data_IF_061678517609
#
_entry.id   IF_061678517609
#
_cell.length_a   1.000
_cell.length_b   1.000
_cell.length_c   1.000
_cell.angle_alpha   90.00
_cell.angle_beta   90.00
_cell.angle_gamma   90.00
#
_symmetry.space_group_name_H-M   'P 1'
#
loop_
_entity.id
_entity.type
_entity.pdbx_description
1 polymer ?
#
# COMPACT_ATOMS: atom_id res chain seq x y z
N UNK A 1 -53.05 -11.59 15.42
CA UNK A 1 -51.84 -11.73 14.31
C UNK A 1 -50.86 -10.94 15.08
N UNK A 2 -49.75 -12.20 14.92
CA UNK A 2 -48.71 -12.27 15.54
C UNK A 2 -47.69 -11.30 14.87
N UNK A 3 -46.98 -10.70 15.92
CA UNK A 3 -46.33 -9.09 15.24
C UNK A 3 -45.31 -9.51 14.70
N UNK A 4 -45.03 -9.35 13.12
CA UNK A 4 -44.25 -9.88 12.31
C UNK A 4 -43.39 -8.49 12.33
N UNK A 5 -43.48 -7.64 12.98
CA UNK A 5 -42.01 -6.13 12.79
C UNK A 5 -41.03 -7.33 13.75
N UNK A 6 -40.54 -7.97 12.88
CA UNK A 6 -40.12 -9.69 12.86
C UNK A 6 -38.67 -9.43 13.32
N UNK A 7 -37.59 -10.16 13.88
CA UNK A 7 -35.91 -9.35 13.93
C UNK A 7 -34.93 -9.55 12.97
N UNK A 8 -35.82 -9.69 11.68
CA UNK A 8 -34.57 -9.04 10.26
C UNK A 8 -34.84 -7.53 10.28
N UNK A 9 -35.99 -7.02 10.27
CA UNK A 9 -35.79 -5.60 10.27
C UNK A 9 -34.99 -4.83 11.62
N UNK A 10 -34.63 -5.56 12.56
CA UNK A 10 -34.01 -5.35 13.92
C UNK A 10 -32.84 -5.11 13.38
N UNK A 11 -32.50 -6.07 12.72
CA UNK A 11 -30.93 -6.39 12.35
C UNK A 11 -30.71 -5.40 10.95
N UNK A 12 -31.43 -4.74 9.94
CA UNK A 12 -30.94 -3.93 9.25
C UNK A 12 -31.14 -2.47 9.84
N UNK A 13 -31.75 -1.97 10.56
CA UNK A 13 -31.28 -0.77 11.34
C UNK A 13 -30.18 -0.81 12.23
N UNK A 14 -29.60 -1.89 12.62
CA UNK A 14 -28.37 -2.41 13.16
C UNK A 14 -27.29 -2.14 11.84
N UNK A 15 -27.58 -2.52 10.80
CA UNK A 15 -26.57 -2.95 10.27
C UNK A 15 -26.20 -1.21 9.53
N UNK A 16 -27.41 -0.66 9.66
CA UNK A 16 -27.60 1.02 8.54
C UNK A 16 -26.83 1.89 9.88
N UNK A 17 -26.98 1.61 11.01
CA UNK A 17 -26.16 2.25 11.98
C UNK A 17 -25.07 1.87 11.92
N UNK A 18 -24.60 0.93 11.83
CA UNK A 18 -23.07 0.58 11.81
C UNK A 18 -22.67 1.00 10.44
N UNK A 19 -23.40 1.10 9.10
CA UNK A 19 -22.69 1.69 8.00
C UNK A 19 -22.57 2.56 7.83
N UNK A 20 -23.82 3.71 9.08
CA UNK A 20 -23.74 4.85 8.70
C UNK A 20 -22.60 5.38 9.54
N UNK A 21 -21.97 4.72 11.14
CA UNK A 21 -20.96 5.47 11.83
C UNK A 21 -19.19 5.11 11.50
N UNK A 22 -19.43 3.53 10.92
CA UNK A 22 -18.00 3.31 10.03
C UNK A 22 -18.03 4.18 9.02
N UNK A 23 -19.15 5.18 8.15
CA UNK A 23 -18.87 5.94 6.83
C UNK A 23 -18.10 7.14 7.45
N UNK A 24 -18.99 7.52 8.71
CA UNK A 24 -18.58 8.84 9.43
C UNK A 24 -16.88 8.62 9.79
N UNK A 25 -16.41 7.64 11.04
CA UNK A 25 -15.30 7.57 11.26
C UNK A 25 -14.47 7.45 10.05
N UNK A 26 -14.63 7.05 8.83
CA UNK A 26 -14.18 6.97 7.59
C UNK A 26 -13.54 8.70 7.40
N UNK A 27 -15.01 9.03 6.98
CA UNK A 27 -15.09 10.53 6.26
C UNK A 27 -14.08 11.63 7.75
N UNK A 28 -13.92 11.20 8.73
CA UNK A 28 -13.31 11.89 9.66
C UNK A 28 -11.68 11.84 9.41
N UNK A 29 -11.44 10.44 9.86
CA UNK A 29 -10.41 10.10 8.96
C UNK A 29 -9.33 10.97 8.37
N UNK A 30 -10.36 10.89 6.68
CA UNK A 30 -9.78 11.47 5.79
C UNK A 30 -9.50 13.12 5.87
N UNK A 31 -10.52 13.22 6.69
CA UNK A 31 -10.14 14.70 6.76
C UNK A 31 -8.95 14.80 7.69
N UNK A 32 -8.59 14.27 8.56
CA UNK A 32 -7.32 14.44 9.17
C UNK A 32 -6.41 14.28 8.69
N UNK A 33 -5.85 13.50 7.86
CA UNK A 33 -5.25 12.94 7.16
C UNK A 33 -5.00 14.07 6.01
N UNK A 34 -6.06 14.82 5.37
CA UNK A 34 -5.82 15.75 4.61
C UNK A 34 -4.99 17.22 5.26
N UNK A 35 -5.40 17.41 6.83
CA UNK A 35 -4.82 18.39 7.71
C UNK A 35 -3.60 17.79 8.08
N UNK A 36 -3.07 16.69 8.11
CA UNK A 36 -1.96 16.39 8.66
C UNK A 36 -0.34 17.28 8.03
N UNK A 37 0.15 17.54 8.56
CA UNK A 37 1.90 17.85 8.10
C UNK A 37 1.83 16.23 6.97
N UNK A 38 3.56 16.90 6.36
CA UNK A 38 3.77 15.84 4.80
C UNK A 38 5.08 15.02 5.76
N UNK A 39 5.19 15.63 7.08
CA UNK A 39 6.73 14.45 8.09
C UNK A 39 5.63 13.63 9.08
N UNK A 40 4.35 14.09 8.97
CA UNK A 40 3.58 12.79 9.54
C UNK A 40 2.74 11.70 9.24
N UNK A 41 3.12 10.27 9.69
CA UNK A 41 2.38 9.36 8.82
C UNK A 41 1.28 8.93 9.79
N UNK A 42 0.55 8.68 8.04
CA UNK A 42 -1.20 8.15 8.25
C UNK A 42 -1.15 7.06 9.51
N UNK A 43 -0.31 6.34 9.85
CA UNK A 43 -0.17 5.54 10.77
C UNK A 43 0.97 5.36 11.14
N UNK A 44 1.66 5.70 12.49
CA UNK A 44 2.38 5.52 13.27
C UNK A 44 2.82 4.02 13.52
N UNK A 45 1.32 3.00 14.03
CA UNK A 45 1.58 1.65 14.32
C UNK A 45 2.18 0.67 12.69
N UNK A 46 2.02 1.56 11.79
CA UNK A 46 2.46 0.72 10.33
C UNK A 46 3.90 1.11 10.08
N UNK A 47 4.15 2.48 10.71
CA UNK A 47 5.72 2.73 10.34
C UNK A 47 6.36 1.40 11.35
N UNK A 48 5.90 1.44 13.28
CA UNK A 48 7.13 0.94 14.47
C UNK A 48 6.73 -0.35 13.54
N UNK A 49 5.82 -0.87 13.36
CA UNK A 49 5.39 -2.42 12.50
C UNK A 49 6.79 -2.95 11.28
N UNK A 50 6.68 -1.95 10.27
CA UNK A 50 7.76 -1.90 9.37
C UNK A 50 9.16 -1.92 9.83
N UNK A 51 9.47 -1.42 10.72
CA UNK A 51 10.96 -1.20 11.31
C UNK A 51 11.11 -2.13 12.56
N UNK A 52 9.85 -2.49 13.28
CA UNK A 52 9.96 -4.40 13.87
C UNK A 52 9.91 -5.55 12.87
N UNK A 53 9.24 -5.75 11.99
CA UNK A 53 9.78 -6.41 10.78
C UNK A 53 10.60 -6.25 9.80
N UNK A 54 11.22 -5.27 9.37
CA UNK A 54 12.54 -5.52 9.51
C UNK A 54 13.93 -5.51 9.83
N UNK A 55 13.86 -5.43 10.80
CA UNK A 55 15.21 -5.86 12.28
C UNK A 55 14.63 -7.57 12.53
N UNK A 56 13.60 -8.21 12.41
CA UNK A 56 13.55 -9.41 12.46
C UNK A 56 14.27 -10.55 11.04
N UNK A 57 14.15 -9.65 9.68
CA UNK A 57 14.71 -10.38 8.65
C UNK A 57 15.64 -9.85 8.01
N UNK A 58 16.57 -8.81 8.82
CA UNK A 58 17.75 -8.13 8.17
C UNK A 58 18.77 -9.43 8.55
N UNK A 59 18.46 -10.21 9.15
CA UNK A 59 19.30 -11.31 9.39
C UNK A 59 19.17 -12.68 8.65
N UNK A 60 18.22 -12.47 8.17
CA UNK A 60 17.72 -13.57 7.20
C UNK A 60 17.76 -13.36 5.53
N UNK A 61 17.49 -11.73 5.65
CA UNK A 61 17.48 -11.42 3.57
C UNK A 61 18.78 -9.85 3.57
N UNK A 62 19.84 -9.90 3.30
CA UNK A 62 20.63 -8.84 2.85
C UNK A 62 20.26 -7.75 2.08
N UNK A 63 19.47 -7.15 2.72
CA UNK A 63 19.00 -5.47 1.96
C UNK A 63 20.42 -4.46 1.64
N UNK A 64 20.29 -4.90 -0.07
CA UNK A 64 21.38 -3.63 -0.46
C UNK A 64 20.42 -2.48 -0.97
N UNK A 65 21.13 -1.50 -0.27
CA UNK A 65 20.14 0.08 -0.45
C UNK A 65 20.93 0.79 -1.98
N UNK A 66 20.31 0.54 -2.68
CA UNK A 66 21.09 1.12 -4.32
C UNK A 66 20.47 2.34 -5.00
N UNK A 67 21.16 3.21 -5.34
CA UNK A 67 20.40 4.32 -6.06
C UNK A 67 19.95 4.53 -7.71
N UNK A 68 20.55 3.29 -8.25
CA UNK A 68 20.54 2.97 -9.03
C UNK A 68 19.18 1.99 -9.84
N UNK A 69 18.65 1.71 -9.94
CA UNK A 69 17.68 0.75 -10.58
C UNK A 69 17.76 0.07 -11.55
N UNK A 70 17.93 -1.18 -11.60
CA UNK A 70 18.09 -2.26 -12.31
C UNK A 70 17.28 -3.08 -13.13
N UNK A 71 15.76 -2.60 -12.75
CA UNK A 71 14.12 -2.92 -13.24
C UNK A 71 14.42 -2.61 -14.33
N UNK A 72 14.12 -3.55 -15.41
CA UNK A 72 14.07 -3.37 -16.67
C UNK A 72 12.25 -3.53 -17.47
N UNK A 73 11.95 -2.78 -17.90
CA UNK A 73 10.36 -2.10 -18.05
C UNK A 73 9.95 -3.65 -19.07
N UNK A 74 11.05 -3.24 -20.01
CA UNK A 74 10.97 -3.91 -20.98
C UNK A 74 11.09 -5.60 -21.55
N UNK A 75 11.66 -5.99 -20.05
CA UNK A 75 11.76 -7.48 -19.75
C UNK A 75 11.50 -7.96 -17.92
N UNK A 76 10.33 -7.71 -17.72
CA UNK A 76 9.35 -7.53 -16.59
C UNK A 76 9.66 -8.86 -16.03
N UNK A 77 9.39 -9.65 -16.79
CA UNK A 77 9.87 -11.14 -15.96
C UNK A 77 11.38 -11.31 -15.75
N UNK A 78 12.01 -11.67 -17.03
CA UNK A 78 13.48 -11.86 -16.80
C UNK A 78 14.00 -10.91 -15.48
N UNK A 79 13.66 -9.77 -15.25
CA UNK A 79 13.95 -9.05 -14.11
C UNK A 79 13.78 -9.11 -13.20
N UNK A 80 12.46 -10.26 -12.54
CA UNK A 80 12.05 -10.73 -11.48
C UNK A 80 12.55 -12.23 -10.81
N UNK A 81 13.15 -12.66 -12.40
CA UNK A 81 13.71 -14.29 -12.41
C UNK A 81 15.33 -13.80 -11.70
N UNK A 82 15.99 -12.93 -12.44
CA UNK A 82 17.18 -12.20 -12.02
C UNK A 82 17.52 -12.03 -10.68
N UNK A 83 16.07 -11.26 -10.16
CA UNK A 83 15.72 -10.98 -8.32
C UNK A 83 15.98 -12.34 -7.33
N UNK A 84 15.03 -13.17 -7.95
CA UNK A 84 14.51 -14.55 -7.47
C UNK A 84 16.38 -15.27 -7.21
N UNK A 85 16.53 -14.89 -8.23
CA UNK A 85 18.09 -16.17 -8.61
C UNK A 85 19.07 -14.94 -7.45
N UNK A 86 19.45 -13.80 -7.68
CA UNK A 86 20.02 -13.29 -6.59
C UNK A 86 19.82 -13.50 -4.96
N UNK A 87 18.50 -13.34 -5.02
CA UNK A 87 17.93 -13.68 -3.57
C UNK A 87 18.21 -15.39 -3.09
N UNK A 88 17.78 -16.66 -3.73
CA UNK A 88 18.24 -17.97 -4.02
C UNK A 88 19.70 -18.24 -3.37
N UNK A 89 20.47 -17.37 -4.31
CA UNK A 89 21.53 -17.50 -4.30
C UNK A 89 23.06 -16.82 -3.02
N UNK A 90 22.11 -15.53 -3.01
CA UNK A 90 22.97 -14.68 -2.06
C UNK A 90 22.47 -13.91 -1.18
N UNK A 91 21.43 -14.02 -1.08
CA UNK A 91 20.14 -13.73 0.25
C UNK A 91 20.05 -11.76 -0.48
N UNK A 92 20.85 -11.42 -1.35
CA UNK A 92 20.65 -10.57 -1.41
C UNK A 92 19.60 -9.97 -2.01
N UNK A 93 18.65 -8.88 -1.95
CA UNK A 93 17.78 -7.74 -2.59
C UNK A 93 18.10 -6.80 -2.44
N UNK A 94 18.23 -5.85 -3.59
CA UNK A 94 18.31 -4.38 -3.82
C UNK A 94 17.21 -3.90 -3.50
N UNK A 95 17.45 -2.56 -2.79
CA UNK A 95 16.60 -2.25 -2.64
C UNK A 95 16.52 -0.58 -3.75
N UNK A 96 15.50 0.22 -4.64
CA UNK A 96 16.17 1.38 -5.00
C UNK A 96 15.80 2.63 -3.78
N UNK A 97 16.44 3.24 -3.75
CA UNK A 97 15.85 4.49 -2.51
C UNK A 97 15.50 5.36 -3.02
N UNK A 98 15.21 6.06 -4.93
CA UNK A 98 15.31 7.16 -5.24
C UNK A 98 13.36 7.35 -5.38
N UNK A 99 13.00 8.47 -5.06
CA UNK A 99 12.06 8.32 -5.03
C UNK A 99 11.09 8.00 -3.71
N UNK A 100 12.13 8.28 -2.53
CA UNK A 100 11.39 8.03 -1.51
C UNK A 100 10.45 9.15 -0.57
N UNK A 101 10.43 10.04 -1.43
CA UNK A 101 9.84 11.94 -0.95
C UNK A 101 8.70 11.90 -1.02
N UNK A 102 7.67 12.28 0.28
CA UNK A 102 6.59 13.14 0.02
C UNK A 102 5.73 11.32 -0.23
N UNK A 103 5.57 10.04 0.89
CA UNK A 103 4.76 8.97 1.01
C UNK A 103 3.60 9.22 1.85
N UNK A 104 2.92 8.51 2.39
CA UNK A 104 1.99 8.03 3.40
C UNK A 104 3.14 7.87 5.07
N UNK A 105 4.48 7.57 4.73
CA UNK A 105 5.12 7.28 5.99
C UNK A 105 5.15 8.21 6.73
N UNK A 106 4.95 9.79 6.28
CA UNK A 106 5.74 11.12 6.72
C UNK A 106 7.56 11.10 6.99
N UNK A 107 7.94 9.97 6.39
CA UNK A 107 9.84 9.89 6.59
C UNK A 107 10.30 8.95 5.71
N UNK A 108 11.20 9.66 4.82
CA UNK A 108 11.79 8.56 3.88
C UNK A 108 12.45 7.45 4.00
N UNK A 109 13.07 7.46 5.25
CA UNK A 109 13.76 6.22 6.04
C UNK A 109 12.36 4.82 5.85
N UNK A 110 11.21 4.71 6.55
CA UNK A 110 9.84 4.20 6.73
C UNK A 110 9.85 3.84 5.53
N UNK A 111 9.69 4.79 4.43
CA UNK A 111 9.31 4.50 3.04
C UNK A 111 10.02 3.62 2.90
N UNK A 112 11.59 3.65 2.82
CA UNK A 112 12.87 2.65 2.32
C UNK A 112 12.83 1.28 2.92
N UNK A 113 11.92 1.09 4.07
CA UNK A 113 11.48 -0.03 5.01
C UNK A 113 10.31 -0.52 4.43
N UNK A 114 9.31 0.17 3.89
CA UNK A 114 8.42 -0.53 3.23
C UNK A 114 8.63 -0.90 2.17
N UNK A 115 9.33 -0.84 1.22
CA UNK A 115 9.73 -0.60 -0.33
C UNK A 115 10.82 -2.65 0.56
N UNK A 116 11.25 -2.49 1.16
CA UNK A 116 12.22 -3.79 2.05
C UNK A 116 11.41 -4.91 2.05
N UNK A 117 9.97 -4.52 2.51
CA UNK A 117 8.83 -5.37 2.55
C UNK A 117 8.56 -5.75 1.63
N UNK A 118 8.16 -4.86 0.83
CA UNK A 118 7.25 -5.42 -0.80
C UNK A 118 7.92 -5.99 -1.78
N UNK A 119 9.62 -5.69 -2.01
CA UNK A 119 10.69 -6.21 -3.08
C UNK A 119 10.64 -7.66 -1.98
N UNK A 120 10.82 -8.08 -0.52
CA UNK A 120 10.57 -9.27 -0.27
C UNK A 120 9.75 -10.07 -0.53
N UNK A 121 8.23 -9.42 -0.72
CA UNK A 121 7.34 -10.13 -1.22
C UNK A 121 7.01 -10.81 -2.54
N UNK A 122 7.27 -9.63 -3.39
CA UNK A 122 7.50 -9.78 -4.75
C UNK A 122 8.41 -11.30 -4.91
N UNK A 123 9.17 -11.27 -4.15
CA UNK A 123 10.63 -12.16 -4.38
C UNK A 123 10.59 -13.23 -3.88
N UNK A 124 9.62 -13.61 -2.73
CA UNK A 124 9.81 -14.78 -1.60
C UNK A 124 8.44 -15.26 -2.25
N UNK A 125 7.61 -14.48 -2.82
CA UNK A 125 6.27 -15.39 -3.27
C UNK A 125 6.25 -15.55 -5.01
N UNK A 126 7.52 -15.08 -5.52
CA UNK A 126 7.79 -15.12 -6.63
C UNK A 126 6.32 -14.66 -7.51
N UNK A 127 5.94 -13.19 -7.09
CA UNK A 127 4.76 -12.53 -7.75
C UNK A 127 5.57 -11.30 -8.52
N UNK A 128 4.99 -11.42 -9.78
CA UNK A 128 5.46 -10.30 -10.92
C UNK A 128 5.04 -9.16 -10.73
N UNK A 129 5.75 -8.11 -11.33
CA UNK A 129 5.90 -6.96 -11.52
C UNK A 129 4.13 -6.25 -12.44
N UNK A 130 3.92 -7.00 -13.11
CA UNK A 130 2.18 -6.81 -13.51
C UNK A 130 1.21 -6.62 -12.50
N UNK A 131 -0.06 -6.22 -13.02
CA UNK A 131 -0.85 -5.98 -11.83
C UNK A 131 -1.55 -7.36 -11.07
N UNK A 132 -1.54 -8.43 -11.55
CA UNK A 132 -2.30 -9.15 -11.07
C UNK A 132 -1.04 -9.85 -9.53
N UNK A 133 0.64 -9.29 -10.14
CA UNK A 133 1.51 -9.45 -9.26
C UNK A 133 1.72 -9.14 -8.11
N UNK A 134 1.20 -7.54 -8.64
CA UNK A 134 1.10 -6.18 -7.73
C UNK A 134 -0.42 -6.47 -6.48
N UNK A 135 -1.51 -6.78 -7.12
CA UNK A 135 -2.44 -7.04 -6.31
C UNK A 135 -2.20 -8.15 -5.50
N UNK A 136 -1.38 -9.47 -6.18
CA UNK A 136 -0.98 -10.52 -5.00
C UNK A 136 -0.21 -9.79 -3.69
N UNK A 137 0.83 -9.21 -4.46
CA UNK A 137 1.73 -8.34 -3.21
C UNK A 137 0.93 -8.08 -2.31
N UNK A 138 -0.42 -6.74 -2.65
CA UNK A 138 -0.80 -6.30 -1.72
C UNK A 138 -1.28 -7.09 -0.59
N UNK A 139 -1.97 -7.71 -1.09
CA UNK A 139 -3.13 -8.98 -0.43
C UNK A 139 -2.17 -9.97 0.37
N UNK A 140 -0.67 -9.99 0.11
CA UNK A 140 0.22 -11.04 1.01
C UNK A 140 0.63 -10.09 1.75
N UNK A 141 0.74 -8.90 1.51
CA UNK A 141 1.29 -7.69 3.16
C UNK A 141 0.37 -7.72 4.09
N UNK A 142 -0.65 -7.42 3.27
CA UNK A 142 -1.82 -7.23 4.05
C UNK A 142 -2.42 -8.53 5.03
N UNK A 143 -1.84 -9.33 4.79
CA UNK A 143 -2.43 -10.60 5.27
C UNK A 143 -1.12 -11.22 6.92
N UNK A 144 0.12 -10.29 6.10
CA UNK A 144 0.90 -10.54 7.30
C UNK A 144 1.48 -9.38 8.54
N UNK A 145 0.40 -8.49 8.00
CA UNK A 145 -0.13 -7.72 9.45
C UNK A 145 -1.19 -8.31 10.30
N UNK A 146 -1.69 -7.41 11.40
CA UNK A 146 -2.37 -7.97 12.37
C UNK A 146 -3.71 -7.94 11.66
N UNK A 147 -4.72 -9.26 12.00
CA UNK A 147 -6.02 -8.96 11.35
C UNK A 147 -6.96 -7.63 11.44
N UNK A 148 -6.81 -7.24 12.32
CA UNK A 148 -7.99 -5.60 12.80
C UNK A 148 -6.77 -4.63 12.49
N UNK A 149 -6.27 -4.77 12.26
CA UNK A 149 -5.52 -3.34 11.03
C UNK A 149 -6.20 -2.98 10.08
N UNK A 150 -7.30 -2.65 9.65
CA UNK A 150 -8.08 -2.35 8.58
C UNK A 150 -7.78 -1.05 7.72
N UNK A 151 -7.33 0.07 8.59
CA UNK A 151 -6.39 0.69 8.12
C UNK A 151 -5.27 0.91 7.02
N UNK A 152 -4.46 0.02 7.83
CA UNK A 152 -3.35 0.14 7.13
C UNK A 152 -3.61 -1.22 5.96
N UNK A 153 -4.27 -2.11 5.77
CA UNK A 153 -4.36 -3.17 4.82
C UNK A 153 -4.75 -1.94 4.03
N UNK A 154 -5.90 -0.86 4.34
CA UNK A 154 -6.43 0.31 2.77
C UNK A 154 -5.03 0.51 2.37
N UNK A 155 -4.35 1.56 3.66
CA UNK A 155 -2.99 2.34 2.87
C UNK A 155 -2.15 1.42 2.15
N UNK A 156 -1.91 -0.09 2.85
CA UNK A 156 -1.12 -0.96 1.23
C UNK A 156 -1.67 -1.00 -0.04
N UNK A 157 -3.27 -1.31 0.21
CA UNK A 157 -3.73 -1.20 -1.29
C UNK A 157 -3.96 -0.58 -2.16
N UNK A 158 -3.70 0.81 -1.41
CA UNK A 158 -4.00 2.21 -2.55
C UNK A 158 -2.38 2.52 -2.61
N UNK A 159 -1.66 2.69 -1.66
CA UNK A 159 -0.36 2.22 -2.50
C UNK A 159 0.73 1.37 -3.36
N UNK A 160 0.26 0.62 -3.28
CA UNK A 160 0.52 -0.60 -4.43
C UNK A 160 -0.52 -0.71 -5.75
N UNK A 161 -2.07 -1.35 -5.41
CA UNK A 161 -2.78 -1.50 -6.37
C UNK A 161 -3.41 0.02 -7.08
N UNK A 162 -3.66 0.66 -5.85
CA UNK A 162 -4.01 2.58 -6.45
C UNK A 162 -2.99 2.80 -7.46
N UNK A 163 -1.79 3.23 -6.86
CA UNK A 163 -0.64 3.91 -7.56
C UNK A 163 -0.48 3.11 -8.94
N UNK A 164 -0.71 1.90 -9.04
CA UNK A 164 -0.46 0.95 -10.27
C UNK A 164 -1.62 1.62 -11.24
N UNK A 165 -2.53 1.59 -10.88
CA UNK A 165 -3.91 1.74 -11.40
C UNK A 165 -3.80 3.02 -12.35
N UNK A 166 -3.51 3.85 -11.55
CA UNK A 166 -3.37 5.29 -11.65
C UNK A 166 -2.34 5.78 -12.87
N UNK A 167 -1.17 4.77 -13.01
CA UNK A 167 0.08 4.76 -13.98
C UNK A 167 -0.55 4.39 -15.02
N UNK A 168 -1.57 3.16 -15.11
CA UNK A 168 -2.37 2.74 -15.96
C UNK A 168 -3.47 3.35 -16.95
N UNK A 169 -3.69 4.07 -16.04
CA UNK A 169 -5.12 4.96 -16.55
C UNK A 169 -4.58 6.32 -17.22
N UNK A 170 -3.29 6.25 -16.68
CA UNK A 170 -2.58 7.59 -17.18
C UNK A 170 -1.47 7.55 -18.33
N UNK A 171 -0.92 6.60 -18.84
CA UNK A 171 -0.51 6.45 -20.07
C UNK A 171 0.90 6.41 -19.40
N UNK A 172 1.39 5.55 -18.08
CA UNK A 172 2.02 5.67 -18.06
C UNK A 172 3.17 6.48 -16.93
N UNK A 173 2.25 7.86 -16.69
CA UNK A 173 2.35 9.07 -15.76
C UNK A 173 2.57 8.62 -13.90
N UNK A 174 3.52 8.86 -13.18
CA UNK A 174 3.72 8.55 -11.73
C UNK A 174 2.37 9.75 -11.43
N UNK A 175 2.05 9.26 -10.60
CA UNK A 175 1.54 10.67 -9.64
C UNK A 175 2.43 11.52 -8.89
N UNK A 176 2.13 13.07 -8.81
CA UNK A 176 3.09 13.98 -8.53
C UNK A 176 2.96 13.73 -7.13
N UNK A 177 1.75 13.81 -6.30
CA UNK A 177 1.57 13.84 -4.73
C UNK A 177 1.02 12.50 -4.48
N UNK A 178 1.75 11.76 -4.11
CA UNK A 178 1.24 10.28 -3.83
C UNK A 178 0.14 10.08 -2.47
N UNK A 179 0.75 11.05 -1.39
CA UNK A 179 0.19 11.44 -0.08
C UNK A 179 -1.08 12.06 -0.26
N UNK A 180 -1.19 12.74 -1.00
CA UNK A 180 -2.89 13.35 -1.47
C UNK A 180 -3.62 11.99 -1.96
N UNK A 181 -2.93 11.33 -3.37
CA UNK A 181 -3.39 10.69 -4.28
C UNK A 181 -3.93 9.29 -3.31
N UNK A 182 -3.73 8.85 -1.81
CA UNK A 182 -4.17 7.88 -1.13
C UNK A 182 -5.07 8.53 -0.49
N UNK A 183 -5.32 9.66 0.02
CA UNK A 183 -6.05 10.52 0.71
C UNK A 183 -7.50 10.45 -0.51
N UNK A 184 -7.12 10.58 -1.51
CA UNK A 184 -8.34 10.70 -2.87
C UNK A 184 -8.90 9.50 -3.25
N UNK A 185 -7.94 8.18 -2.83
CA UNK A 185 -8.17 7.02 -3.41
C UNK A 185 -9.11 6.22 -2.16
N UNK A 186 -8.99 6.49 -0.33
CA UNK A 186 -9.53 6.71 0.03
C UNK A 186 -10.94 6.85 0.22
N UNK A 187 -10.86 8.24 -0.31
CA UNK A 187 -12.51 8.65 -0.60
C UNK A 187 -13.20 8.48 -1.55
N UNK A 188 -12.77 8.32 -2.90
CA UNK A 188 -13.44 8.30 -4.07
C UNK A 188 -12.45 7.46 -4.98
N UNK A 189 -11.68 5.99 -4.63
CA UNK A 189 -11.24 5.27 -5.95
C UNK A 189 -10.96 5.72 -7.16
N UNK A 190 -12.50 5.49 -7.80
CA UNK A 190 -12.22 5.96 -9.25
C UNK A 190 -12.27 7.31 -9.60
N UNK A 191 -12.50 8.16 -8.41
CA UNK A 191 -11.91 9.80 -8.98
C UNK A 191 -10.54 9.42 -9.00
N UNK A 192 -9.88 9.16 -8.19
CA UNK A 192 -8.18 9.52 -7.61
C UNK A 192 -7.61 8.34 -8.57
N UNK A 193 -8.00 7.51 -9.67
CA UNK A 193 -7.40 6.71 -10.32
C UNK A 193 -7.76 7.57 -12.01
N UNK A 194 -8.74 8.17 -11.93
CA UNK A 194 -9.03 8.74 -13.51
C UNK A 194 -9.24 10.32 -13.67
N UNK A 195 -8.80 10.83 -12.52
CA UNK A 195 -8.65 12.40 -11.99
C UNK A 195 -6.96 12.66 -12.58
N UNK A 196 -6.25 12.75 -13.59
CA UNK A 196 -5.31 13.35 -14.09
C UNK A 196 -4.73 14.48 -12.66
N UNK A 197 -3.85 14.31 -11.81
CA UNK A 197 -3.42 14.92 -11.20
C UNK A 197 -2.28 16.43 -11.75
N UNK A 198 -2.30 17.17 -11.49
CA UNK A 198 -2.08 18.50 -12.22
C UNK A 198 -0.90 19.27 -11.17
N UNK A 199 0.32 19.85 -11.79
CA UNK A 199 1.25 20.15 -10.86
C UNK A 199 0.62 21.76 -10.87
N UNK A 200 0.92 22.44 -9.58
CA UNK A 200 0.76 23.55 -8.70
C UNK A 200 1.35 24.65 -9.68
#
# INVERSE_FOLDING_TARGET
MENLLNKNDINIFLDLEFAKYNKQRKEELIRNFSTMPSDEPFSQRLNDWLVSWYNDQKDHAHFEFVTEDDFNPKDIKGTLNRYIERFEKERVIRIWTGSADNSMFGNEAVNVLYRCFHDYVHITQKAGFDFAGESFTALVQASLIPSDWLLEKQLIMADIVGLNLYHRAHNKEYVIDQRQFIIDFLKNPADAIFRKQVAK
#
